data_IF_903236522584
#
_entry.id   IF_903236522584
#
_cell.length_a   1.000
_cell.length_b   1.000
_cell.length_c   1.000
_cell.angle_alpha   90.00
_cell.angle_beta   90.00
_cell.angle_gamma   90.00
#
_symmetry.space_group_name_H-M   'P 1'
#
loop_
_entity.id
_entity.type
_entity.pdbx_description
1 polymer ?
#
# COMPACT_ATOMS: atom_id res chain seq x y z
N UNK A 1 9.06 15.02 -2.55
CA UNK A 1 7.28 14.64 -2.38
C UNK A 1 6.73 15.74 -1.77
N UNK A 2 5.47 16.31 -1.74
CA UNK A 2 4.87 16.77 -1.10
C UNK A 2 3.52 16.33 -1.01
N UNK A 3 3.42 15.22 -1.14
CA UNK A 3 1.72 14.28 -1.17
C UNK A 3 2.30 13.01 -0.54
N UNK A 4 1.53 12.08 0.17
CA UNK A 4 1.54 10.89 1.16
C UNK A 4 0.17 9.91 1.14
N UNK A 5 -0.05 9.24 0.22
CA UNK A 5 -0.91 8.18 0.08
C UNK A 5 -1.33 7.30 0.46
N UNK A 6 -0.09 7.27 2.17
CA UNK A 6 -0.74 5.50 2.56
C UNK A 6 -0.52 5.85 3.88
N UNK A 7 -1.72 6.45 4.99
CA UNK A 7 -1.11 6.78 6.31
C UNK A 7 -2.50 6.08 7.38
N UNK A 8 -2.00 5.75 8.13
CA UNK A 8 -3.02 4.80 9.24
C UNK A 8 -2.85 5.89 10.37
N UNK A 9 -4.53 6.17 11.06
CA UNK A 9 -4.76 5.93 12.22
C UNK A 9 -5.26 5.61 13.17
N UNK A 10 -5.75 5.75 14.30
CA UNK A 10 -6.36 4.86 15.28
C UNK A 10 -7.46 4.19 14.67
N UNK A 11 -8.29 4.45 13.84
CA UNK A 11 -9.31 3.72 13.19
C UNK A 11 -8.45 2.29 12.64
N UNK A 12 -7.26 2.81 12.03
CA UNK A 12 -6.52 1.29 11.85
C UNK A 12 -6.22 0.47 12.95
N UNK A 13 -6.34 -0.61 12.97
CA UNK A 13 -6.43 -1.71 14.98
C UNK A 13 -4.43 -1.90 14.75
N UNK A 14 -3.32 -1.51 14.27
CA UNK A 14 -2.67 -1.10 14.46
C UNK A 14 -1.69 -0.09 14.79
N UNK A 15 -2.62 1.21 14.80
CA UNK A 15 -2.17 2.42 14.99
C UNK A 15 -2.76 2.93 16.32
N UNK A 16 -2.45 3.57 17.32
CA UNK A 16 -3.47 4.58 18.17
C UNK A 16 -2.79 5.43 17.71
N UNK A 17 -2.67 6.44 16.65
CA UNK A 17 -2.27 7.59 16.27
C UNK A 17 -3.35 8.58 16.02
N UNK A 18 -3.60 9.78 16.59
CA UNK A 18 -5.02 11.15 17.00
C UNK A 18 -4.85 11.08 15.15
N UNK A 19 -6.05 11.42 14.51
CA UNK A 19 -6.10 11.91 13.04
C UNK A 19 -5.17 13.12 12.98
N UNK A 20 -5.57 13.96 14.13
CA UNK A 20 -4.91 15.69 13.81
C UNK A 20 -3.71 15.60 14.36
N UNK A 21 -2.84 14.21 14.93
CA UNK A 21 -1.50 14.23 15.35
C UNK A 21 -0.82 14.40 13.54
N UNK A 22 -1.51 13.49 13.13
CA UNK A 22 -0.99 12.88 11.69
C UNK A 22 -0.91 13.92 10.71
N UNK A 23 -2.52 15.09 11.16
CA UNK A 23 -2.83 15.76 9.95
C UNK A 23 -1.83 17.17 10.36
N UNK A 24 -1.64 17.73 11.64
CA UNK A 24 -0.56 18.94 12.11
C UNK A 24 1.03 17.79 11.59
N UNK A 25 1.44 16.71 11.77
CA UNK A 25 2.98 16.50 11.20
C UNK A 25 2.92 16.70 9.67
N UNK A 26 2.35 16.04 8.93
CA UNK A 26 2.04 16.55 7.51
C UNK A 26 2.23 17.82 7.08
N UNK A 27 1.71 19.04 7.74
CA UNK A 27 1.57 20.63 7.57
C UNK A 27 2.95 20.56 8.47
N UNK A 28 3.52 20.42 9.46
CA UNK A 28 4.59 20.82 9.60
C UNK A 28 5.95 20.19 8.70
N UNK A 29 5.56 19.20 8.12
CA UNK A 29 6.59 18.51 7.23
C UNK A 29 6.42 19.15 5.27
N UNK A 30 5.40 20.34 5.58
CA UNK A 30 5.10 21.15 4.12
C UNK A 30 4.31 19.92 3.28
N UNK A 31 3.82 19.37 3.49
CA UNK A 31 3.14 18.17 2.39
C UNK A 31 1.79 19.21 2.22
N UNK A 32 1.39 19.14 0.84
CA UNK A 32 -0.07 20.00 0.65
C UNK A 32 -0.91 18.56 0.13
N UNK A 33 -1.03 17.50 -0.07
CA UNK A 33 -1.81 16.41 0.30
C UNK A 33 -1.53 15.16 1.23
N UNK A 34 -2.33 14.67 1.80
CA UNK A 34 -2.23 13.25 2.06
C UNK A 34 -3.30 13.01 1.83
N UNK A 35 -3.77 11.58 1.96
CA UNK A 35 -4.79 10.29 2.17
C UNK A 35 -4.37 9.31 3.02
N UNK A 36 -5.10 9.70 3.93
CA UNK A 36 -5.56 8.04 4.64
C UNK A 36 -5.99 7.05 4.07
N UNK A 37 -5.44 6.12 4.63
CA UNK A 37 -6.03 4.78 4.29
C UNK A 37 -5.98 3.28 5.28
N UNK A 38 -6.79 3.81 6.39
CA UNK A 38 -7.27 2.80 7.22
C UNK A 38 -7.29 1.52 6.59
N UNK A 39 -7.10 0.51 6.97
CA UNK A 39 -6.91 -0.65 7.14
C UNK A 39 -8.34 -1.90 7.14
N UNK A 40 -8.73 -1.89 5.85
CA UNK A 40 -10.26 -2.61 6.02
C UNK A 40 -9.78 -4.16 5.41
N UNK A 41 -9.09 -5.08 6.22
CA UNK A 41 -9.20 -6.91 5.85
C UNK A 41 -9.89 -7.57 6.95
N UNK A 42 -10.86 -7.87 5.56
CA UNK A 42 -12.44 -9.04 6.13
C UNK A 42 -11.37 -10.39 6.08
N UNK A 43 -12.21 -11.16 6.59
CA UNK A 43 -11.65 -12.07 7.07
C UNK A 43 -9.85 -12.61 7.84
N UNK A 44 -9.68 -11.56 8.26
CA UNK A 44 -8.35 -11.60 8.88
C UNK A 44 -8.55 -12.53 10.10
N UNK A 45 -7.39 -13.35 10.03
CA UNK A 45 -7.47 -14.81 10.88
C UNK A 45 -7.35 -14.30 12.37
N UNK A 46 -7.29 -13.31 12.93
CA UNK A 46 -7.53 -12.86 14.50
C UNK A 46 -8.82 -12.26 14.79
N UNK A 47 -9.11 -13.07 16.34
CA UNK A 47 -10.70 -12.43 16.63
C UNK A 47 -10.49 -12.35 17.78
N UNK A 48 -11.02 -10.86 17.75
CA UNK A 48 -12.08 -10.36 17.46
C UNK A 48 -11.39 -9.69 16.48
N UNK A 49 -11.92 -9.32 14.79
CA UNK A 49 -10.58 -9.20 13.61
C UNK A 49 -10.55 -7.28 13.95
N UNK A 50 -8.82 -7.48 13.98
CA UNK A 50 -8.40 -5.23 14.52
C UNK A 50 -8.78 -5.06 13.41
N UNK A 51 -8.58 -5.35 11.83
CA UNK A 51 -9.02 -4.62 10.88
C UNK A 51 -9.81 -4.35 10.35
N UNK A 52 -11.13 -4.54 10.98
CA UNK A 52 -12.50 -4.76 10.50
C UNK A 52 -12.61 -2.60 11.00
N UNK A 53 -12.33 -2.45 9.86
CA UNK A 53 -12.81 -0.68 10.08
C UNK A 53 -14.29 -0.02 10.08
N UNK A 54 -14.34 0.51 11.36
CA UNK A 54 -15.71 1.85 11.39
C UNK A 54 -15.88 2.81 10.27
N UNK A 55 -16.10 2.50 9.20
CA UNK A 55 -16.25 3.15 7.92
C UNK A 55 -16.78 4.54 7.90
N UNK A 56 -18.13 4.11 8.86
CA UNK A 56 -18.82 5.65 8.54
C UNK A 56 -18.40 6.76 9.80
N UNK A 57 -17.52 6.27 10.71
CA UNK A 57 -16.89 6.68 12.28
C UNK A 57 -16.28 7.16 11.35
N UNK A 58 -14.88 6.37 10.87
CA UNK A 58 -13.95 7.28 9.87
C UNK A 58 -14.66 8.38 9.04
N UNK A 59 -15.58 8.19 7.70
CA UNK A 59 -15.48 9.12 6.82
C UNK A 59 -16.24 10.44 7.77
N UNK A 60 -17.36 10.17 9.04
CA UNK A 60 -17.93 11.34 9.86
C UNK A 60 -16.80 12.20 10.03
N UNK A 61 -15.68 11.86 11.14
CA UNK A 61 -14.56 12.28 11.92
C UNK A 61 -13.68 13.10 10.53
N UNK A 62 -13.23 12.57 9.52
CA UNK A 62 -12.51 13.24 8.53
C UNK A 62 -13.22 14.18 7.74
N UNK A 63 -14.84 14.15 7.71
CA UNK A 63 -15.52 15.65 7.06
C UNK A 63 -15.37 16.63 8.31
N UNK A 64 -15.13 16.36 9.86
CA UNK A 64 -15.12 17.47 9.96
C UNK A 64 -13.73 17.88 9.79
N UNK A 65 -12.73 17.02 9.91
CA UNK A 65 -10.98 17.29 9.73
C UNK A 65 -11.02 17.98 8.49
N UNK A 66 -11.63 18.00 7.14
CA UNK A 66 -11.17 17.96 6.33
C UNK A 66 -11.63 19.48 6.28
N UNK A 67 -12.89 20.16 7.08
CA UNK A 67 -13.30 21.49 6.86
C UNK A 67 -12.19 22.08 7.74
N UNK A 68 -12.01 21.79 8.69
CA UNK A 68 -11.33 22.24 9.96
C UNK A 68 -9.58 22.78 9.44
N UNK A 69 -9.43 21.97 8.34
CA UNK A 69 -7.61 22.15 7.70
C UNK A 69 -7.70 22.65 6.90
N UNK A 70 -8.91 22.93 6.25
CA UNK A 70 -8.99 23.17 4.56
C UNK A 70 -8.26 24.14 4.23
N UNK A 71 -7.74 25.12 4.36
CA UNK A 71 -6.75 26.08 3.84
C UNK A 71 -5.32 25.76 4.56
N UNK A 72 -4.96 24.39 4.55
CA UNK A 72 -3.61 24.15 5.22
C UNK A 72 -3.24 23.50 4.27
N UNK A 73 -3.73 22.02 4.73
CA UNK A 73 -3.41 20.95 3.86
C UNK A 73 -4.77 20.27 3.04
N UNK A 74 -4.75 19.83 1.65
CA UNK A 74 -5.91 18.76 1.20
C UNK A 74 -5.86 17.51 1.68
N UNK A 75 -6.59 17.27 2.32
CA UNK A 75 -6.89 16.02 3.01
C UNK A 75 -7.82 14.85 2.27
N UNK A 76 -7.63 13.93 1.82
CA UNK A 76 -8.51 12.90 1.04
C UNK A 76 -8.32 11.56 1.67
N UNK A 77 -10.00 10.84 1.66
CA UNK A 77 -10.21 9.97 2.76
C UNK A 77 -10.09 8.08 1.30
N UNK A 78 -9.26 7.48 1.79
CA UNK A 78 -8.82 6.44 1.14
C UNK A 78 -9.12 5.27 2.29
N UNK A 79 -8.97 4.11 1.60
CA UNK A 79 -8.67 2.87 2.41
C UNK A 79 -8.07 2.27 1.82
N UNK A 80 -6.95 1.08 2.40
CA UNK A 80 -6.48 -0.25 2.70
C UNK A 80 -7.27 -1.13 2.24
N UNK A 81 -7.68 -1.86 1.43
CA UNK A 81 -8.54 -3.54 1.41
C UNK A 81 -7.19 -4.72 1.75
N UNK A 82 -7.08 -5.53 2.34
CA UNK A 82 -6.49 -6.72 2.40
C UNK A 82 -7.57 -7.98 1.64
N UNK A 83 -6.98 -7.34 0.45
CA UNK A 83 -7.48 -9.02 -0.79
C UNK A 83 -7.46 -10.40 -0.56
N UNK A 84 -8.29 -11.20 -0.09
CA UNK A 84 -8.29 -12.15 -0.45
C UNK A 84 -8.51 -12.83 -1.58
N UNK A 85 -8.43 -13.68 -2.25
CA UNK A 85 -9.11 -14.26 -3.67
C UNK A 85 -10.70 -14.97 -3.34
N UNK A 86 -10.84 -15.36 -1.99
CA UNK A 86 -12.28 -16.20 -2.11
C UNK A 86 -13.51 -14.48 -1.65
N UNK A 87 -12.81 -13.62 -1.94
CA UNK A 87 -13.54 -12.04 -0.80
C UNK A 87 -14.10 -11.05 -1.86
N UNK A 88 -13.46 -11.50 -3.50
CA UNK A 88 -13.81 -10.50 -4.57
C UNK A 88 -15.64 -9.62 -4.59
N UNK A 89 -16.47 -10.68 -3.81
CA UNK A 89 -17.75 -9.94 -3.91
C UNK A 89 -18.11 -9.29 -2.69
N UNK A 90 -17.81 -9.34 -1.56
CA UNK A 90 -17.75 -8.59 -0.48
C UNK A 90 -17.00 -7.43 -0.55
N UNK A 91 -15.69 -7.67 -1.14
CA UNK A 91 -14.47 -6.44 -1.30
C UNK A 91 -15.49 -5.49 -2.20
N UNK A 92 -16.62 -6.10 -3.25
CA UNK A 92 -16.86 -4.88 -4.79
C UNK A 92 -17.88 -4.70 -4.38
N UNK A 93 -18.66 -5.21 -3.29
CA UNK A 93 -19.83 -4.57 -2.42
C UNK A 93 -19.31 -3.15 -1.59
N UNK A 94 -18.79 -3.14 -0.52
CA UNK A 94 -17.57 -2.84 0.01
C UNK A 94 -17.48 -1.31 -0.68
N UNK A 95 -16.32 -1.75 -1.66
CA UNK A 95 -15.37 -0.45 -2.09
C UNK A 95 -16.68 0.68 -3.35
N UNK A 96 -17.74 -0.25 -3.35
CA UNK A 96 -18.97 0.88 -4.06
C UNK A 96 -19.68 1.49 -3.17
N UNK A 97 -19.87 0.62 -2.09
CA UNK A 97 -20.61 1.82 -0.78
C UNK A 97 -20.27 3.05 -0.09
N UNK A 98 -19.15 3.30 0.13
CA UNK A 98 -18.28 4.26 0.55
C UNK A 98 -17.55 5.44 -0.24
N UNK A 99 -17.38 6.90 -0.24
CA UNK A 99 -17.17 7.99 -1.72
C UNK A 99 -15.96 7.80 -1.28
N UNK A 100 -14.61 6.54 -1.60
CA UNK A 100 -13.26 6.76 -1.48
C UNK A 100 -12.87 7.78 -2.46
N UNK A 101 -11.96 8.29 -2.14
CA UNK A 101 -11.44 9.44 -3.22
C UNK A 101 -10.05 8.23 -3.56
N UNK A 102 -9.51 7.16 -3.05
CA UNK A 102 -8.91 6.02 -2.86
C UNK A 102 -8.98 4.73 -2.53
N UNK A 103 -8.06 3.74 -3.24
CA UNK A 103 -8.09 2.75 -2.74
C UNK A 103 -7.34 2.11 -3.15
N UNK A 104 -6.41 1.41 -2.14
CA UNK A 104 -5.20 0.53 -2.38
C UNK A 104 -5.37 -0.55 -1.93
N UNK A 105 -5.37 -1.94 -2.79
CA UNK A 105 -5.69 -3.53 -2.77
C UNK A 105 -3.91 -4.25 -2.53
N UNK A 106 -4.41 -4.62 -1.44
CA UNK A 106 -2.94 -5.27 -0.54
C UNK A 106 -3.46 -6.95 -0.56
N UNK A 107 -2.03 -7.43 -0.47
CA UNK A 107 -1.87 -8.89 -0.08
C UNK A 107 -1.35 -9.14 1.48
N UNK A 108 -2.08 -8.75 2.59
CA UNK A 108 -1.39 -9.09 3.90
C UNK A 108 -1.50 -10.92 4.28
N UNK A 109 -2.36 -11.48 4.14
CA UNK A 109 -3.05 -12.69 4.36
C UNK A 109 -2.45 -13.85 3.23
N UNK A 110 -1.77 -14.45 3.58
CA UNK A 110 -1.29 -15.64 2.72
C UNK A 110 -1.22 -16.56 3.36
N UNK A 111 -1.89 -18.54 2.88
CA UNK A 111 -2.05 -19.63 3.59
C UNK A 111 -2.59 -19.35 4.97
N UNK A 112 -3.58 -18.49 4.67
CA UNK A 112 -4.52 -17.99 5.49
C UNK A 112 -3.66 -17.75 7.72
N UNK A 113 -2.84 -16.55 7.21
CA UNK A 113 -2.04 -16.15 8.33
C UNK A 113 -1.18 -15.10 7.59
N UNK A 114 -1.04 -13.79 8.44
CA UNK A 114 0.20 -13.26 8.00
C UNK A 114 1.26 -13.28 8.41
N UNK A 115 2.26 -13.38 7.37
CA UNK A 115 3.49 -13.04 7.35
C UNK A 115 4.33 -11.88 8.17
N UNK A 116 3.57 -11.07 8.77
CA UNK A 116 4.30 -9.91 9.79
C UNK A 116 4.56 -10.86 11.17
N UNK A 117 3.58 -12.15 11.30
CA UNK A 117 3.77 -12.70 12.80
C UNK A 117 4.73 -13.80 13.10
N UNK A 118 5.72 -13.93 13.38
CA UNK A 118 7.08 -14.76 13.55
C UNK A 118 6.55 -16.09 13.32
N UNK A 119 5.51 -16.86 13.88
CA UNK A 119 4.75 -17.90 14.10
C UNK A 119 4.47 -18.50 12.47
N UNK A 120 4.16 -17.31 11.63
CA UNK A 120 4.04 -17.57 10.45
C UNK A 120 4.89 -18.02 9.60
N UNK A 121 6.11 -17.87 9.69
CA UNK A 121 7.44 -18.51 9.32
C UNK A 121 7.58 -19.86 9.85
N UNK A 122 7.72 -20.01 10.88
CA UNK A 122 7.47 -21.42 11.97
C UNK A 122 7.14 -22.18 11.31
N UNK A 123 6.04 -21.73 10.48
CA UNK A 123 4.57 -22.75 10.15
C UNK A 123 4.99 -23.06 8.62
N UNK A 124 5.64 -22.19 7.89
CA UNK A 124 5.96 -22.08 6.58
C UNK A 124 7.63 -21.98 6.38
N UNK A 125 7.85 -23.29 6.39
CA UNK A 125 9.67 -23.03 6.49
C UNK A 125 10.30 -23.01 5.33
N UNK A 126 9.59 -23.64 3.91
CA UNK A 126 9.65 -23.10 2.89
C UNK A 126 9.89 -21.60 1.96
N UNK A 127 10.50 -21.17 2.06
CA UNK A 127 10.45 -19.28 1.75
C UNK A 127 10.28 -19.48 0.61
N UNK A 128 10.52 -20.09 -0.44
CA UNK A 128 10.24 -20.17 -2.27
C UNK A 128 8.98 -20.28 -2.26
N UNK A 129 8.36 -21.90 -1.49
CA UNK A 129 6.89 -21.91 -1.31
C UNK A 129 5.78 -21.21 -1.31
N UNK A 130 6.43 -20.07 -0.01
CA UNK A 130 5.42 -19.25 0.82
C UNK A 130 5.59 -17.90 -0.27
N UNK A 131 6.81 -17.68 -0.89
CA UNK A 131 7.05 -16.22 -1.82
C UNK A 131 5.99 -16.93 -3.48
N UNK A 132 5.81 -18.09 -4.12
CA UNK A 132 5.61 -18.74 -5.49
C UNK A 132 3.74 -18.46 -4.31
N UNK A 133 3.32 -19.19 -2.96
CA UNK A 133 2.20 -18.88 -2.46
C UNK A 133 1.58 -17.60 -2.65
N UNK A 134 2.48 -16.44 -2.29
CA UNK A 134 2.14 -14.94 -1.95
C UNK A 134 1.76 -13.93 -3.31
N UNK A 135 3.04 -14.75 -4.52
CA UNK A 135 2.55 -14.18 -5.89
C UNK A 135 1.51 -14.40 -6.56
N UNK A 136 0.86 -15.74 -6.22
CA UNK A 136 0.54 -16.18 -7.21
C UNK A 136 -1.54 -15.87 -5.93
N UNK A 137 -1.41 -15.73 -5.38
CA UNK A 137 -2.62 -15.15 -4.33
C UNK A 137 -2.67 -13.63 -4.70
N UNK A 138 -1.30 -12.66 -5.30
CA UNK A 138 -1.24 -11.22 -5.19
C UNK A 138 -2.38 -11.42 -6.68
N UNK A 139 -1.61 -12.48 -7.62
CA UNK A 139 -2.01 -12.52 -9.05
C UNK A 139 -3.40 -12.73 -9.06
N UNK A 140 -3.91 -13.71 -8.40
CA UNK A 140 -5.32 -14.00 -8.45
C UNK A 140 -6.63 -13.26 -7.73
N UNK A 141 -6.23 -12.58 -6.71
CA UNK A 141 -6.46 -10.99 -5.76
C UNK A 141 -6.76 -10.27 -7.39
N UNK A 142 -5.89 -9.56 -8.20
CA UNK A 142 -5.86 -8.69 -9.26
C UNK A 142 -7.10 -9.08 -9.90
N UNK A 143 -6.97 -10.45 -10.23
CA UNK A 143 -7.65 -10.92 -11.57
C UNK A 143 -9.14 -10.84 -10.78
N UNK A 144 -9.32 -11.15 -9.99
CA UNK A 144 -11.02 -11.46 -9.21
C UNK A 144 -11.61 -10.26 -8.91
N UNK A 145 -10.83 -9.16 -8.12
CA UNK A 145 -11.27 -7.90 -7.82
C UNK A 145 -10.12 -6.64 -8.56
N UNK A 146 -11.16 -5.84 -9.23
CA UNK A 146 -10.55 -4.30 -9.84
C UNK A 146 -11.26 -3.25 -9.19
N UNK A 147 -12.07 -3.17 -8.22
CA UNK A 147 -12.12 -1.91 -7.59
C UNK A 147 -11.36 -1.32 -7.16
N UNK A 148 -9.82 -1.30 -6.87
CA UNK A 148 -9.47 -0.32 -6.38
C UNK A 148 -7.91 0.39 -7.32
N UNK A 149 -7.25 1.43 -6.94
CA UNK A 149 -6.28 2.21 -7.75
C UNK A 149 -5.25 1.85 -8.13
N UNK A 150 -4.67 1.36 -7.25
CA UNK A 150 -3.08 0.52 -6.97
C UNK A 150 -3.19 -0.56 -6.06
N UNK A 151 -1.60 -1.04 -6.70
CA UNK A 151 -1.42 -2.23 -5.59
C UNK A 151 -0.53 -1.64 -4.47
N UNK A 152 -0.51 -2.12 -3.13
CA UNK A 152 0.42 -1.50 -2.40
C UNK A 152 1.45 -2.55 -2.13
N UNK A 153 2.61 -2.02 -1.98
CA UNK A 153 3.84 -2.51 -1.11
C UNK A 153 3.70 -3.53 -2.06
N UNK A 154 3.93 -4.16 -3.60
CA UNK A 154 3.55 -5.55 -3.79
C UNK A 154 4.47 -6.45 -3.08
N UNK A 155 5.83 -6.42 -2.93
CA UNK A 155 6.58 -7.25 -2.57
C UNK A 155 6.78 -7.56 -0.93
N UNK A 156 5.60 -7.32 -0.28
CA UNK A 156 5.33 -7.40 1.10
C UNK A 156 5.69 -8.27 1.90
N UNK A 157 5.52 -9.51 1.28
CA UNK A 157 6.51 -10.67 1.41
C UNK A 157 7.38 -10.44 2.38
N UNK A 158 8.78 -9.89 1.23
CA UNK A 158 9.99 -9.85 1.71
C UNK A 158 10.63 -8.86 3.55
N UNK A 159 9.35 -8.49 3.74
CA UNK A 159 9.70 -7.17 4.71
C UNK A 159 9.62 -7.99 5.90
N UNK A 160 8.91 -8.76 6.38
CA UNK A 160 9.11 -9.65 7.59
C UNK A 160 10.17 -11.27 7.45
N UNK A 161 10.50 -11.61 6.50
CA UNK A 161 11.43 -12.69 6.86
C UNK A 161 12.00 -12.58 7.56
N UNK A 162 12.55 -13.78 8.25
CA UNK A 162 13.56 -14.09 9.48
C UNK A 162 14.96 -13.60 9.38
N UNK A 163 15.15 -13.88 8.02
CA UNK A 163 16.67 -13.80 7.18
C UNK A 163 17.15 -12.91 6.64
N UNK A 164 16.26 -11.77 6.16
CA UNK A 164 15.77 -10.67 5.23
C UNK A 164 17.29 -9.58 5.57
N UNK A 165 17.94 -9.93 6.41
CA UNK A 165 18.95 -8.76 6.65
C UNK A 165 20.44 -9.50 6.31
N UNK A 166 20.20 -10.81 6.38
CA UNK A 166 21.31 -11.86 5.97
C UNK A 166 21.72 -12.16 4.60
N UNK A 167 20.33 -12.15 3.89
CA UNK A 167 20.23 -12.38 2.47
C UNK A 167 19.35 -11.48 1.74
N UNK A 168 19.81 -10.15 2.05
CA UNK A 168 19.06 -9.28 0.82
C UNK A 168 18.82 -9.23 -0.27
N UNK A 169 19.60 -10.03 -1.11
CA UNK A 169 19.95 -10.26 -2.78
C UNK A 169 18.55 -11.63 -2.88
N UNK A 170 18.10 -11.78 -1.44
CA UNK A 170 16.68 -13.15 -2.08
C UNK A 170 15.48 -12.08 -1.77
N UNK A 171 15.81 -10.57 -1.82
CA UNK A 171 14.66 -10.30 -1.29
C UNK A 171 13.80 -9.27 -2.47
N UNK A 172 14.75 -9.44 -3.97
CA UNK A 172 14.50 -8.81 -4.89
C UNK A 172 14.10 -9.80 -5.79
N UNK A 173 12.71 -9.62 -5.34
CA UNK A 173 11.80 -11.10 -6.07
C UNK A 173 11.28 -11.05 -7.71
N UNK A 174 11.83 -10.11 -8.37
CA UNK A 174 11.77 -9.86 -9.95
C UNK A 174 13.20 -10.80 -10.38
N UNK A 175 14.20 -10.66 -9.77
CA UNK A 175 15.40 -11.48 -9.99
C UNK A 175 14.79 -13.38 -9.77
N UNK A 176 14.12 -13.73 -8.93
CA UNK A 176 13.83 -15.00 -8.90
C UNK A 176 12.62 -15.18 -9.06
N UNK A 177 12.05 -14.33 -9.61
CA UNK A 177 10.30 -15.05 -10.17
C UNK A 177 9.96 -13.94 -11.48
N UNK A 178 10.87 -13.89 -12.61
CA UNK A 178 10.76 -12.53 -13.53
C UNK A 178 8.64 -13.00 -14.60
N UNK A 179 8.85 -13.97 -14.01
CA UNK A 179 7.40 -14.35 -15.19
C UNK A 179 6.35 -13.80 -14.72
N UNK A 180 6.25 -14.29 -13.35
CA UNK A 180 5.42 -14.24 -12.47
C UNK A 180 5.00 -12.48 -11.92
N UNK A 181 6.35 -12.17 -11.86
CA UNK A 181 6.13 -10.74 -11.48
C UNK A 181 5.55 -10.51 -12.55
N UNK A 182 5.84 -10.05 -14.36
CA UNK A 182 5.72 -9.37 -14.98
C UNK A 182 4.09 -9.87 -15.53
N UNK A 183 3.43 -10.90 -15.35
CA UNK A 183 2.40 -11.46 -15.17
C UNK A 183 1.79 -10.50 -14.41
N UNK A 184 1.64 -10.32 -13.33
CA UNK A 184 0.94 -8.94 -12.25
C UNK A 184 1.29 -7.50 -13.05
N UNK A 185 2.14 -7.16 -12.79
CA UNK A 185 2.73 -6.24 -13.63
C UNK A 185 1.82 -6.03 -14.43
N UNK A 186 2.01 -6.51 -15.56
CA UNK A 186 0.95 -6.70 -16.71
C UNK A 186 -0.94 -7.11 -17.00
N UNK A 187 -1.07 -7.44 -15.70
CA UNK A 187 -2.34 -7.28 -15.58
C UNK A 187 -3.12 -6.60 -14.58
N UNK A 188 -2.11 -5.49 -13.90
CA UNK A 188 -2.47 -4.46 -13.25
C UNK A 188 -2.55 -3.00 -14.48
N UNK A 189 -1.49 -3.47 -15.44
CA UNK A 189 -1.37 -1.57 -16.70
C UNK A 189 -2.87 -2.20 -17.56
N UNK A 190 -3.34 -3.62 -17.58
CA UNK A 190 -3.78 -3.83 -18.74
C UNK A 190 -5.87 -3.15 -17.85
N UNK A 191 -5.33 -3.44 -16.72
CA UNK A 191 -6.64 -2.84 -15.82
C UNK A 191 -6.59 -1.88 -15.86
N UNK A 192 -6.20 -0.73 -16.03
CA UNK A 192 -5.37 0.96 -15.91
C UNK A 192 -5.35 0.83 -14.50
N UNK A 193 -4.45 -0.19 -13.59
CA UNK A 193 -4.48 -0.23 -12.41
C UNK A 193 -2.96 0.09 -12.08
N UNK A 194 -2.57 0.89 -10.88
CA UNK A 194 -0.84 1.62 -10.50
C UNK A 194 -0.31 0.39 -9.60
N UNK A 195 0.63 0.31 -9.52
CA UNK A 195 1.06 0.43 -8.26
C UNK A 195 1.95 1.29 -7.34
N UNK A 196 2.05 1.13 -5.96
CA UNK A 196 2.70 2.27 -4.84
C UNK A 196 4.26 1.99 -4.81
N UNK A 197 4.79 3.25 -4.57
CA UNK A 197 5.89 3.09 -3.86
C UNK A 197 5.93 2.97 -2.64
N UNK A 198 6.19 2.24 -1.38
CA UNK A 198 6.13 1.99 0.22
C UNK A 198 7.29 2.74 0.54
N UNK A 199 7.53 3.56 1.61
CA UNK A 199 8.51 3.29 1.94
C UNK A 199 8.77 3.26 3.68
N UNK A 200 7.71 2.46 4.34
CA UNK A 200 7.58 1.96 5.27
C UNK A 200 8.74 0.89 5.26
N UNK A 201 8.67 0.02 3.84
CA UNK A 201 9.91 -0.84 4.00
C UNK A 201 11.37 -0.65 4.09
N UNK A 202 11.67 0.57 4.20
CA UNK A 202 12.75 1.05 4.89
C UNK A 202 13.12 1.21 6.57
N UNK A 203 11.78 0.66 6.94
CA UNK A 203 11.89 0.52 8.47
C UNK A 203 12.50 -1.38 8.14
N UNK A 204 12.59 -1.78 7.48
CA UNK A 204 12.72 -3.61 7.76
C UNK A 204 14.14 -4.10 6.71
N UNK A 205 14.05 -3.62 5.71
CA UNK A 205 14.76 -3.10 4.10
C UNK A 205 15.51 -2.27 3.66
N UNK A 206 16.54 -2.65 3.45
CA UNK A 206 17.40 -1.05 2.75
C UNK A 206 16.89 -0.83 1.40
N UNK A 207 16.03 -1.11 0.83
CA UNK A 207 15.23 -0.59 0.14
C UNK A 207 13.19 -0.35 0.10
N UNK A 208 12.88 0.73 -0.29
CA UNK A 208 11.29 0.83 -0.46
C UNK A 208 10.68 -0.71 -0.93
N UNK A 209 9.61 -0.65 -1.05
CA UNK A 209 8.56 -1.80 -1.52
C UNK A 209 8.19 -0.56 -2.86
N UNK A 210 7.69 -1.57 -3.51
CA UNK A 210 8.51 -2.66 -4.43
C UNK A 210 9.62 -3.06 -4.78
N UNK A 211 10.92 -3.52 -4.60
CA UNK A 211 11.89 -3.57 -5.04
C UNK A 211 12.41 -2.30 -6.13
N UNK A 212 13.28 -2.04 -6.20
CA UNK A 212 13.66 -1.13 -7.51
C UNK A 212 13.68 -1.80 -8.61
N UNK A 213 13.97 -2.89 -9.11
CA UNK A 213 13.47 -3.62 -10.36
C UNK A 213 12.42 -3.84 -10.61
N UNK A 214 11.22 -3.94 -9.65
CA UNK A 214 10.22 -4.23 -9.99
C UNK A 214 9.28 -3.01 -10.17
N UNK A 215 9.89 -1.92 -9.83
CA UNK A 215 9.02 -0.37 -10.41
C UNK A 215 9.55 -0.07 -11.80
N UNK A 216 11.56 -0.46 -12.37
CA UNK A 216 11.99 0.08 -13.27
C UNK A 216 10.98 -1.01 -14.47
N UNK A 217 10.75 -2.24 -14.11
CA UNK A 217 10.13 -3.13 -15.02
C UNK A 217 8.70 -3.27 -14.94
N UNK A 218 7.86 -2.35 -14.19
CA UNK A 218 6.52 -1.80 -14.33
C UNK A 218 6.89 -0.28 -15.12
N UNK A 219 7.69 0.35 -15.19
CA UNK A 219 8.15 1.54 -16.32
C UNK A 219 8.17 0.81 -17.82
N UNK A 220 9.38 -0.20 -17.63
CA UNK A 220 9.62 -1.12 -19.20
C UNK A 220 8.37 -1.54 -19.84
N UNK A 221 7.04 -1.62 -18.88
CA UNK A 221 6.01 -3.04 -19.53
C UNK A 221 4.89 -1.35 -19.50
N UNK A 222 5.10 -0.35 -19.76
CA UNK A 222 4.23 1.01 -19.69
C UNK A 222 3.34 1.32 -18.80
N UNK A 223 3.77 1.33 -17.43
CA UNK A 223 3.49 0.88 -16.35
C UNK A 223 3.26 3.06 -15.90
N UNK A 224 2.05 3.55 -15.96
CA UNK A 224 2.48 5.18 -15.69
C UNK A 224 1.58 5.72 -14.23
N UNK A 225 0.78 4.63 -13.61
CA UNK A 225 0.12 4.59 -12.39
C UNK A 225 0.87 4.54 -11.11
N UNK A 226 1.53 5.46 -10.24
CA UNK A 226 2.93 5.49 -9.14
C UNK A 226 2.35 6.22 -8.17
N UNK A 227 1.47 5.60 -6.76
CA UNK A 227 1.56 6.57 -6.25
C UNK A 227 2.89 6.38 -4.73
N UNK A 228 2.92 7.49 -4.15
CA UNK A 228 4.11 8.01 -2.69
C UNK A 228 3.24 7.36 -1.72
N UNK A 229 3.77 6.10 -0.77
CA UNK A 229 3.19 6.25 0.36
C UNK A 229 3.83 5.95 1.66
N UNK A 230 4.25 6.25 2.83
CA UNK A 230 5.09 5.92 4.27
C UNK A 230 4.75 4.94 4.76
N UNK A 231 3.31 4.69 4.88
CA UNK A 231 2.88 3.70 5.47
C UNK A 231 2.71 3.80 6.82
N UNK A 232 2.47 5.04 7.13
CA UNK A 232 2.96 5.77 7.89
C UNK A 232 1.84 5.08 9.89
N UNK A 233 2.02 4.61 10.76
CA UNK A 233 1.33 4.80 11.84
C UNK A 233 1.46 5.35 13.14
N UNK A 234 2.27 5.99 13.27
CA UNK A 234 2.85 7.40 14.29
C UNK A 234 3.17 8.44 12.99
N UNK A 235 2.95 9.90 13.79
CA UNK A 235 3.41 11.00 13.40
C UNK A 235 4.73 11.06 12.29
N UNK A 236 5.60 10.27 13.35
CA UNK A 236 7.07 10.28 12.97
C UNK A 236 7.70 9.36 11.72
N UNK A 237 6.36 9.21 11.22
CA UNK A 237 6.58 8.00 9.97
C UNK A 237 6.19 8.64 8.88
N UNK A 238 5.02 9.58 9.15
CA UNK A 238 4.84 10.09 7.98
C UNK A 238 5.50 10.98 7.29
N UNK A 239 5.70 10.64 5.61
CA UNK A 239 6.53 10.86 4.63
C UNK A 239 7.96 10.61 4.69
N UNK A 240 8.31 9.36 5.77
CA UNK A 240 9.65 9.29 5.89
C UNK A 240 10.73 8.87 4.62
N UNK A 241 11.48 9.34 4.84
CA UNK A 241 12.19 8.82 3.96
C UNK A 241 11.91 8.98 2.57
N UNK A 242 10.49 10.00 2.04
CA UNK A 242 10.66 11.21 0.93
C UNK A 242 11.39 11.86 0.03
N UNK A 243 12.54 11.99 1.06
CA UNK A 243 13.59 13.22 0.19
C UNK A 243 14.49 11.92 -1.06
N UNK A 244 14.23 10.93 -0.53
CA UNK A 244 15.00 9.72 -1.40
C UNK A 244 14.28 9.49 -2.47
N UNK A 245 13.15 9.80 -2.63
CA UNK A 245 12.29 9.89 -3.81
C UNK A 245 12.39 10.17 -5.26
N UNK A 246 12.51 11.28 -5.10
CA UNK A 246 12.62 11.48 -6.70
C UNK A 246 14.04 11.22 -7.14
N UNK A 247 14.87 10.76 -6.89
CA UNK A 247 16.21 10.31 -7.25
C UNK A 247 15.97 8.86 -7.98
N UNK A 248 15.86 8.32 -6.71
CA UNK A 248 15.20 6.65 -7.31
C UNK A 248 14.22 6.26 -8.37
N UNK A 249 12.88 7.16 -8.60
CA UNK A 249 11.92 7.29 -9.23
C UNK A 249 12.12 7.50 -10.89
N UNK A 250 13.04 8.85 -11.17
CA UNK A 250 14.03 9.04 -11.92
C UNK A 250 14.94 8.05 -12.37
N UNK A 251 15.60 7.23 -11.50
CA UNK A 251 16.38 6.33 -12.26
C UNK A 251 15.78 4.94 -12.85
N UNK A 252 14.30 5.03 -12.05
CA UNK A 252 13.22 3.97 -13.15
C UNK A 252 12.87 4.55 -13.91
N UNK A 253 13.05 5.87 -14.29
CA UNK A 253 12.63 6.33 -15.46
C UNK A 253 11.28 6.63 -15.31
N UNK A 254 10.55 7.12 -14.33
CA UNK A 254 9.05 8.21 -13.75
C UNK A 254 9.60 9.51 -14.27
N UNK A 255 8.66 10.32 -14.40
CA UNK A 255 8.86 11.73 -14.49
C UNK A 255 7.46 12.18 -13.33
N UNK A 256 6.73 11.49 -13.63
CA UNK A 256 5.36 11.95 -12.53
C UNK A 256 5.55 10.84 -11.50
N UNK A 257 4.67 11.40 -10.48
CA UNK A 257 3.64 10.41 -9.42
C UNK A 257 2.22 10.57 -9.78
N UNK A 258 1.38 10.02 -9.22
CA UNK A 258 -0.16 10.12 -9.04
C UNK A 258 -0.47 10.25 -8.09
N UNK A 259 -1.55 11.01 -7.74
CA UNK A 259 -2.45 11.46 -6.68
C UNK A 259 -3.69 11.21 -7.33
N UNK A 260 -4.62 11.15 -6.04
CA UNK A 260 -6.64 10.37 -7.02
C UNK A 260 -6.84 11.17 -6.19
N UNK A 261 -8.29 11.44 -6.38
CA UNK A 261 -9.53 12.36 -6.26
C UNK A 261 -10.74 11.80 -6.50
N UNK A 262 -11.60 11.44 -5.95
CA UNK A 262 -12.93 10.57 -6.60
C UNK A 262 -12.46 9.30 -7.36
N UNK A 263 -11.44 8.99 -6.95
CA UNK A 263 -10.86 7.63 -7.83
C UNK A 263 -10.24 8.39 -9.26
N UNK A 264 -9.89 9.64 -9.81
CA UNK A 264 -9.31 9.94 -10.57
C UNK A 264 -7.96 10.01 -10.36
N UNK A 265 -6.90 9.86 -11.34
CA UNK A 265 -5.51 10.07 -11.05
C UNK A 265 -5.36 11.38 -11.60
N UNK A 266 -4.49 12.15 -11.34
CA UNK A 266 -3.65 13.45 -11.15
C UNK A 266 -2.31 13.44 -11.42
N UNK A 267 -1.78 14.25 -12.30
CA UNK A 267 0.02 13.45 -12.79
C UNK A 267 0.42 14.58 -11.62
N UNK A 268 1.64 14.62 -10.58
CA UNK A 268 2.64 15.19 -10.14
C UNK A 268 4.19 15.26 -10.66
N UNK A 269 4.12 16.47 -11.06
CA UNK A 269 5.61 16.12 -11.94
C UNK A 269 6.80 15.74 -10.75
N UNK A 270 7.44 14.95 -10.59
CA UNK A 270 8.75 14.95 -9.85
C UNK A 270 9.83 15.90 -9.80
#
# INVERSE_FOLDING_TARGET
MNHDYHIHTYFSGDSDTRPEDTIEQAIRLGLKTICITEHHDMDFPDEPNPFALDTEAYLNEYALLKEKYLRQIDIRTGVELGLQPHLAKELNEYSNAYPFDFIIGSTHVVKKADPYYPEFWEKNPSYEDTVIAYLTDTLNNIKNFQNFDVYGHLDYIVRYRPDRLKRPETSDLYLTYPDLIDEILKELIYNGKGIEINTGGLFHLPFANPHKKILTRYKELGGEILTTGSDGHTPERIANSFDKLPELLKECGFKYTTIFKNRKPEWIKI
#
